data_IF_493894933234
#
_entry.id   IF_493894933234
#
_cell.length_a   1.000
_cell.length_b   1.000
_cell.length_c   1.000
_cell.angle_alpha   90.00
_cell.angle_beta   90.00
_cell.angle_gamma   90.00
#
_symmetry.space_group_name_H-M   'P 1'
#
loop_
_entity.id
_entity.type
_entity.pdbx_description
1 polymer ?
#
# COMPACT_ATOMS: atom_id res chain seq x y z
N UNK A 1 -8.85 -21.13 -16.48
CA UNK A 1 -8.00 -21.47 -15.61
C UNK A 1 -8.44 -22.51 -14.73
N UNK A 2 -8.14 -23.70 -14.01
CA UNK A 2 -8.91 -24.27 -12.54
C UNK A 2 -7.76 -23.42 -11.86
N UNK A 3 -8.67 -23.18 -10.44
CA UNK A 3 -8.20 -21.61 -9.59
C UNK A 3 -6.80 -23.05 -8.81
N UNK A 4 -6.77 -24.12 -8.99
CA UNK A 4 -5.16 -24.77 -8.89
C UNK A 4 -4.27 -24.01 -9.41
N UNK A 5 -4.52 -23.44 -10.68
CA UNK A 5 -3.60 -23.74 -11.73
C UNK A 5 -2.91 -21.68 -11.24
N UNK A 6 -3.45 -20.98 -10.16
CA UNK A 6 -3.22 -19.60 -10.22
C UNK A 6 -2.18 -19.63 -9.07
N UNK A 7 -1.06 -18.48 -9.36
CA UNK A 7 -0.35 -17.68 -8.44
C UNK A 7 -0.78 -17.81 -7.34
N UNK A 8 0.03 -17.89 -6.39
CA UNK A 8 -0.66 -17.64 -4.60
C UNK A 8 -0.48 -16.60 -4.43
N UNK A 9 0.02 -15.61 -5.14
CA UNK A 9 -0.37 -14.00 -5.19
C UNK A 9 -1.82 -13.71 -5.51
N UNK A 10 -2.17 -14.50 -6.59
CA UNK A 10 -3.66 -14.54 -7.41
C UNK A 10 -4.59 -15.31 -6.48
N UNK A 11 -4.61 -16.26 -5.95
CA UNK A 11 -5.01 -16.67 -4.75
C UNK A 11 -5.25 -15.76 -3.76
N UNK A 12 -4.09 -15.08 -2.48
CA UNK A 12 -4.43 -14.09 -1.88
C UNK A 12 -5.32 -13.28 -2.35
N UNK A 13 -5.26 -12.80 -3.44
CA UNK A 13 -6.08 -11.60 -4.25
C UNK A 13 -7.17 -11.82 -4.19
N UNK A 14 -8.07 -13.16 -4.90
CA UNK A 14 -8.99 -13.78 -5.02
C UNK A 14 -10.02 -14.37 -3.93
N UNK A 15 -9.44 -14.34 -2.37
CA UNK A 15 -9.88 -14.46 -1.43
C UNK A 15 -10.76 -13.32 -0.77
N UNK A 16 -10.63 -12.24 -1.26
CA UNK A 16 -11.25 -11.01 -0.90
C UNK A 16 -12.45 -11.19 -1.71
N UNK A 17 -13.80 -11.23 -1.67
CA UNK A 17 -14.63 -11.36 -2.27
C UNK A 17 -15.81 -10.65 -3.25
N UNK A 18 -15.10 -9.32 -3.13
CA UNK A 18 -15.20 -8.64 -4.44
C UNK A 18 -14.44 -8.86 -5.35
N UNK A 19 -13.16 -8.86 -5.46
CA UNK A 19 -11.75 -9.39 -6.55
C UNK A 19 -12.34 -10.49 -7.46
N UNK A 20 -12.71 -11.36 -6.42
CA UNK A 20 -13.62 -12.80 -7.12
C UNK A 20 -14.67 -12.74 -8.04
N UNK A 21 -15.70 -11.68 -7.44
CA UNK A 21 -16.26 -11.30 -8.10
C UNK A 21 -16.03 -10.48 -9.36
N UNK A 22 -15.26 -9.58 -9.72
CA UNK A 22 -14.91 -9.03 -10.29
C UNK A 22 -14.13 -10.37 -11.60
N UNK A 23 -13.25 -10.73 -11.37
CA UNK A 23 -12.14 -12.14 -11.89
C UNK A 23 -13.37 -12.62 -12.56
N UNK A 24 -14.81 -12.64 -11.88
CA UNK A 24 -15.57 -14.00 -13.06
C UNK A 24 -15.80 -13.26 -14.02
N UNK A 25 -16.12 -11.91 -13.68
CA UNK A 25 -16.71 -11.24 -15.07
C UNK A 25 -16.13 -10.68 -16.28
N UNK A 26 -14.31 -11.10 -16.26
CA UNK A 26 -13.20 -11.18 -16.56
C UNK A 26 -13.44 -11.60 -18.05
N UNK A 27 -13.70 -11.39 -19.22
CA UNK A 27 -13.80 -12.52 -20.17
C UNK A 27 -12.29 -13.42 -20.88
N UNK A 28 -11.59 -12.00 -20.90
CA UNK A 28 -9.98 -12.77 -20.74
C UNK A 28 -9.96 -12.78 -19.66
N UNK A 29 -9.50 -14.28 -18.95
CA UNK A 29 -8.47 -14.17 -17.65
C UNK A 29 -7.15 -15.15 -18.38
N UNK A 30 -6.75 -14.09 -18.92
CA UNK A 30 -5.38 -14.19 -19.49
C UNK A 30 -3.91 -14.15 -18.10
N UNK A 31 -3.40 -14.82 -18.13
CA UNK A 31 -2.20 -14.89 -17.13
C UNK A 31 -1.38 -13.22 -17.05
N UNK A 32 -2.33 -13.04 -15.50
CA UNK A 32 -1.94 -11.56 -15.08
C UNK A 32 -0.59 -12.35 -14.32
N UNK A 33 0.51 -11.34 -14.46
CA UNK A 33 1.97 -12.16 -13.84
C UNK A 33 1.23 -11.20 -12.20
N UNK A 34 2.57 -11.65 -11.55
CA UNK A 34 2.53 -11.85 -10.00
C UNK A 34 2.58 -10.56 -9.80
N UNK A 35 2.39 -9.34 -10.44
CA UNK A 35 1.96 -7.85 -10.14
C UNK A 35 0.17 -7.42 -9.64
N UNK A 36 -0.50 -8.37 -9.52
CA UNK A 36 -1.90 -7.75 -9.99
C UNK A 36 -2.17 -7.56 -8.59
N UNK A 37 -2.86 -6.47 -8.81
CA UNK A 37 -3.55 -5.82 -7.29
C UNK A 37 -5.54 -5.35 -7.83
N UNK A 38 -5.94 -5.05 -7.07
CA UNK A 38 -7.45 -5.23 -6.73
C UNK A 38 -7.80 -3.54 -8.08
N UNK A 39 -6.55 -2.92 -7.80
CA UNK A 39 -6.70 -1.54 -8.98
C UNK A 39 -6.77 -2.18 -10.41
N UNK A 40 -5.93 -3.10 -10.52
CA UNK A 40 -5.63 -3.26 -11.72
C UNK A 40 -6.89 -4.57 -12.27
N UNK A 41 -7.53 -5.30 -11.36
CA UNK A 41 -8.81 -5.78 -11.73
C UNK A 41 -9.93 -5.25 -12.04
N UNK A 42 -9.99 -4.08 -11.12
CA UNK A 42 -10.94 -3.02 -11.20
C UNK A 42 -10.86 -2.24 -13.13
N UNK A 43 -9.93 -1.70 -12.86
CA UNK A 43 -9.15 -1.21 -13.90
C UNK A 43 -9.86 -2.09 -15.50
N UNK A 44 -9.04 -3.42 -15.67
CA UNK A 44 -9.64 -4.39 -16.87
C UNK A 44 -10.98 -4.36 -16.84
N UNK A 45 -11.57 -4.90 -15.91
CA UNK A 45 -13.36 -4.82 -15.64
C UNK A 45 -14.02 -3.90 -16.14
N UNK A 46 -13.45 -2.29 -15.79
CA UNK A 46 -14.30 -1.14 -16.01
C UNK A 46 -14.30 -0.97 -18.10
N UNK A 47 -12.54 -1.39 -18.21
CA UNK A 47 -12.26 -1.33 -19.67
C UNK A 47 -13.02 -2.15 -20.64
N UNK A 48 -13.26 -3.63 -20.21
CA UNK A 48 -14.04 -4.41 -20.89
C UNK A 48 -15.67 -3.89 -20.40
N UNK A 49 -16.45 -3.08 -19.82
CA UNK A 49 -17.92 -2.55 -19.83
C UNK A 49 -17.53 -1.41 -20.55
N UNK A 50 -16.60 -0.52 -20.58
CA UNK A 50 -16.57 0.57 -21.87
C UNK A 50 -16.48 -0.15 -23.28
N UNK A 51 -15.60 -1.13 -23.22
CA UNK A 51 -15.93 -1.69 -24.99
C UNK A 51 -16.83 -2.57 -25.17
N UNK A 52 -17.52 -2.99 -24.28
CA UNK A 52 -19.14 -3.13 -24.18
C UNK A 52 -19.86 -2.16 -24.80
N UNK A 53 -19.82 -1.02 -23.98
CA UNK A 53 -21.11 -0.46 -24.56
C UNK A 53 -21.13 -0.17 -25.74
N UNK A 54 -20.20 0.58 -26.68
CA UNK A 54 -19.92 0.48 -28.07
C UNK A 54 -20.84 0.08 -28.53
N UNK A 55 -20.85 -1.71 -28.59
CA UNK A 55 -21.29 -2.64 -29.55
C UNK A 55 -22.64 -2.74 -28.97
N UNK A 56 -23.38 -1.81 -27.96
CA UNK A 56 -24.48 -1.48 -27.42
C UNK A 56 -25.12 -0.22 -28.18
N UNK A 57 -23.80 0.60 -29.22
CA UNK A 57 -24.44 1.72 -29.73
C UNK A 57 -23.99 2.96 -28.70
N UNK A 58 -23.63 2.85 -27.30
CA UNK A 58 -23.51 3.52 -26.79
C UNK A 58 -21.85 4.44 -26.37
N UNK A 59 -22.13 5.70 -26.65
CA UNK A 59 -20.82 6.27 -26.25
C UNK A 59 -20.03 6.41 -24.94
N UNK A 60 -18.67 5.70 -25.21
CA UNK A 60 -17.70 5.62 -23.93
C UNK A 60 -17.60 6.66 -23.52
N UNK A 61 -17.66 7.81 -24.20
CA UNK A 61 -17.75 9.04 -23.22
C UNK A 61 -18.89 8.76 -21.99
N UNK A 62 -20.10 8.97 -22.70
CA UNK A 62 -21.38 8.80 -21.82
C UNK A 62 -20.95 7.99 -20.37
N UNK A 63 -20.54 6.83 -20.52
CA UNK A 63 -20.14 5.67 -19.49
C UNK A 63 -18.87 6.48 -18.83
N UNK A 64 -18.41 6.99 -18.98
CA UNK A 64 -16.72 7.57 -18.17
C UNK A 64 -17.28 8.61 -17.29
N UNK A 65 -18.39 9.38 -18.34
CA UNK A 65 -18.54 10.96 -17.97
C UNK A 65 -19.58 10.81 -16.58
N UNK A 66 -20.59 9.99 -16.77
CA UNK A 66 -21.29 9.11 -15.67
C UNK A 66 -20.92 8.80 -14.89
N UNK A 67 -19.94 7.51 -15.10
CA UNK A 67 -18.98 7.24 -13.49
C UNK A 67 -18.28 8.00 -13.28
N UNK A 68 -17.74 9.34 -13.52
CA UNK A 68 -16.97 10.61 -13.04
C UNK A 68 -17.87 11.18 -12.03
N UNK A 69 -19.46 11.73 -12.27
CA UNK A 69 -20.55 12.41 -11.84
C UNK A 69 -20.73 11.83 -10.07
N UNK A 70 -21.35 10.87 -10.49
CA UNK A 70 -21.59 9.95 -9.57
C UNK A 70 -20.29 9.71 -8.52
N UNK A 71 -19.02 9.79 -8.75
CA UNK A 71 -17.51 9.64 -7.42
C UNK A 71 -17.63 10.54 -7.41
N UNK A 72 -17.87 11.62 -8.28
CA UNK A 72 -17.49 13.35 -7.70
C UNK A 72 -19.14 13.27 -7.00
N UNK A 73 -20.17 13.24 -6.80
CA UNK A 73 -20.89 13.20 -6.05
C UNK A 73 -20.87 12.88 -4.81
N UNK A 74 -20.67 11.65 -4.80
CA UNK A 74 -20.19 10.69 -3.26
C UNK A 74 -18.91 11.19 -2.66
N UNK A 75 -18.29 11.73 -3.33
CA UNK A 75 -16.72 12.44 -2.52
C UNK A 75 -17.31 13.84 -1.93
N UNK A 76 -17.89 14.18 -2.36
CA UNK A 76 -18.49 15.60 -1.99
C UNK A 76 -19.40 15.82 -0.99
N UNK A 77 -20.25 14.66 -1.18
CA UNK A 77 -21.10 14.32 0.16
C UNK A 77 -21.01 13.61 0.87
N UNK A 78 -19.47 12.60 1.06
CA UNK A 78 -18.82 12.16 2.02
C UNK A 78 -19.86 10.59 2.19
N UNK A 79 -20.66 10.11 1.25
CA UNK A 79 -21.82 9.14 1.21
C UNK A 79 -21.53 8.26 0.47
N UNK A 80 -21.78 7.15 0.54
CA UNK A 80 -21.94 5.37 0.29
C UNK A 80 -23.32 5.40 -1.05
N UNK A 81 -23.99 6.38 -0.80
CA UNK A 81 -25.30 6.51 -1.81
C UNK A 81 -25.96 7.72 -1.69
N UNK A 82 -25.94 7.78 -2.78
CA UNK A 82 -26.54 9.69 -2.81
C UNK A 82 -28.11 9.24 -3.58
N UNK A 83 -29.11 10.70 -3.73
CA UNK A 83 -30.11 10.31 -4.48
C UNK A 83 -30.03 10.68 -6.00
N UNK A 84 -30.85 9.74 -6.83
CA UNK A 84 -30.74 10.04 -8.63
C UNK A 84 -30.60 11.14 -9.05
N UNK A 85 -31.64 11.81 -8.52
CA UNK A 85 -31.93 13.58 -9.01
C UNK A 85 -31.07 14.26 -8.58
N UNK A 86 -29.84 14.22 -8.00
CA UNK A 86 -28.88 14.84 -7.82
C UNK A 86 -27.31 14.89 -8.71
N UNK A 87 -27.48 13.71 -9.69
CA UNK A 87 -26.60 13.02 -10.18
C UNK A 87 -26.06 13.67 -11.81
N UNK A 88 -28.06 14.34 -11.81
CA UNK A 88 -27.61 14.96 -13.46
C UNK A 88 -26.84 14.18 -14.32
N UNK A 89 -27.04 12.96 -14.64
CA UNK A 89 -26.05 12.19 -15.65
C UNK A 89 -27.11 11.79 -16.83
N UNK A 90 -26.99 11.32 -17.73
CA UNK A 90 -27.79 10.85 -19.32
C UNK A 90 -28.47 9.17 -18.44
N UNK A 91 -29.11 9.21 -18.53
CA UNK A 91 -30.26 8.13 -18.23
C UNK A 91 -29.87 6.68 -18.95
N UNK A 92 -29.59 7.02 -20.12
CA UNK A 92 -28.82 5.14 -20.92
C UNK A 92 -27.35 5.52 -20.40
N UNK A 93 -26.39 6.37 -19.67
CA UNK A 93 -25.42 6.07 -19.19
C UNK A 93 -25.35 5.07 -17.67
N UNK A 94 -27.02 5.83 -16.83
CA UNK A 94 -26.90 5.26 -15.87
C UNK A 94 -27.44 3.73 -16.21
N UNK A 95 -28.48 3.47 -16.53
CA UNK A 95 -28.66 2.29 -16.79
C UNK A 95 -28.03 1.68 -17.39
N UNK A 96 -26.84 1.64 -18.10
CA UNK A 96 -26.16 1.06 -18.69
C UNK A 96 -25.23 0.42 -17.54
N UNK A 97 -24.63 1.25 -16.71
CA UNK A 97 -23.59 1.03 -15.52
C UNK A 97 -24.38 -0.03 -14.68
N UNK A 98 -26.05 0.11 -14.49
CA UNK A 98 -26.63 -0.74 -13.60
C UNK A 98 -26.65 -2.36 -14.27
N UNK A 99 -26.89 -2.37 -15.58
CA UNK A 99 -27.21 -3.31 -16.12
C UNK A 99 -25.88 -4.19 -16.00
N UNK A 100 -24.73 -3.72 -16.12
CA UNK A 100 -23.08 -4.21 -15.66
C UNK A 100 -22.82 -4.30 -14.87
N UNK A 101 -23.60 -4.41 -13.44
CA UNK A 101 -23.42 -4.47 -12.04
C UNK A 101 -22.41 -4.00 -11.42
N UNK A 102 -22.02 -2.59 -11.79
CA UNK A 102 -20.94 -1.30 -11.43
C UNK A 102 -21.73 -0.89 -10.45
N UNK A 103 -22.64 -0.19 -10.81
CA UNK A 103 -23.77 0.78 -9.98
C UNK A 103 -24.79 0.03 -9.30
N UNK A 104 -25.63 0.60 -8.30
CA UNK A 104 -26.80 -0.26 -8.09
C UNK A 104 -28.10 1.07 -7.51
N UNK A 105 -29.27 0.82 -7.66
CA UNK A 105 -29.81 1.87 -6.68
C UNK A 105 -30.88 0.81 -5.66
N UNK A 106 -30.69 1.43 -4.94
CA UNK A 106 -30.98 0.94 -3.76
C UNK A 106 -32.19 2.29 -3.13
N UNK A 107 -33.52 2.15 -2.76
CA UNK A 107 -34.60 3.35 -2.73
C UNK A 107 -34.47 4.58 -3.17
N UNK A 108 -34.21 4.81 -4.24
CA UNK A 108 -34.11 5.72 -4.99
C UNK A 108 -32.57 6.62 -5.36
N UNK A 109 -31.54 5.72 -4.18
CA UNK A 109 -30.15 5.92 -4.13
C UNK A 109 -29.48 5.56 -5.09
N UNK A 110 -28.47 5.63 -5.47
CA UNK A 110 -27.78 5.70 -6.66
C UNK A 110 -26.28 5.45 -5.55
N UNK A 111 -25.28 4.17 -5.84
CA UNK A 111 -23.94 3.81 -5.51
C UNK A 111 -23.38 2.88 -6.35
N UNK A 112 -22.05 2.63 -5.71
CA UNK A 112 -21.29 1.57 -6.42
C UNK A 112 -21.57 0.09 -5.91
N UNK A 113 -21.65 -1.17 -6.25
CA UNK A 113 -22.09 -2.63 -5.72
C UNK A 113 -21.18 -3.16 -4.74
N UNK A 114 -20.14 -2.60 -4.96
CA UNK A 114 -19.04 -2.72 -4.15
C UNK A 114 -18.06 -1.81 -3.84
N UNK A 115 -18.09 -1.76 -1.50
CA UNK A 115 -17.19 -0.29 -1.66
C UNK A 115 -16.07 -0.03 -2.77
N UNK A 116 -15.10 -1.25 -2.60
CA UNK A 116 -13.94 -1.46 -3.38
C UNK A 116 -13.72 -0.78 -4.22
N UNK A 117 -14.58 -0.80 -5.44
CA UNK A 117 -15.21 -0.13 -6.46
C UNK A 117 -14.91 1.29 -6.63
N UNK A 118 -15.70 1.98 -5.11
CA UNK A 118 -15.64 3.05 -5.38
C UNK A 118 -14.50 3.21 -4.85
N UNK A 119 -13.91 2.97 -3.72
CA UNK A 119 -12.56 3.28 -3.09
C UNK A 119 -11.65 3.63 -4.24
N UNK A 120 -11.72 2.26 -5.46
CA UNK A 120 -10.45 2.51 -6.64
C UNK A 120 -10.80 3.73 -7.31
N UNK A 121 -12.14 4.07 -7.55
CA UNK A 121 -12.47 5.23 -8.54
C UNK A 121 -12.10 6.62 -7.74
N UNK A 122 -12.49 6.59 -6.35
CA UNK A 122 -11.77 7.71 -5.80
C UNK A 122 -10.41 7.80 -5.91
N UNK A 123 -9.73 6.55 -5.24
CA UNK A 123 -8.22 6.40 -5.61
C UNK A 123 -7.50 7.30 -6.66
N UNK A 124 -7.98 6.82 -8.23
CA UNK A 124 -7.83 7.56 -9.38
C UNK A 124 -8.09 8.92 -9.35
N UNK A 125 -9.07 9.57 -8.53
CA UNK A 125 -9.53 10.96 -8.69
C UNK A 125 -8.42 11.41 -7.59
N UNK A 126 -8.01 10.97 -7.06
CA UNK A 126 -6.60 11.15 -6.10
C UNK A 126 -5.38 11.36 -6.71
N UNK A 127 -5.18 10.17 -8.04
CA UNK A 127 -4.11 10.68 -8.57
C UNK A 127 -4.13 11.77 -9.97
N UNK A 128 -5.61 11.76 -10.19
CA UNK A 128 -5.95 12.91 -11.09
C UNK A 128 -5.61 14.13 -10.55
N UNK A 129 -6.00 14.59 -8.75
CA UNK A 129 -5.63 16.02 -8.20
C UNK A 129 -4.18 15.93 -8.28
N UNK A 130 -3.43 14.88 -8.21
CA UNK A 130 -2.04 15.35 -7.99
C UNK A 130 -1.29 15.33 -9.39
N UNK A 131 -1.85 14.99 -10.36
CA UNK A 131 -1.13 15.20 -11.14
C UNK A 131 -1.28 17.36 -11.78
N UNK A 132 -2.69 17.56 -11.53
CA UNK A 132 -2.79 18.73 -11.31
C UNK A 132 -2.23 19.52 -10.23
N UNK A 133 -1.12 19.39 -9.56
CA UNK A 133 -0.11 19.61 -8.66
C UNK A 133 -0.80 20.57 -7.18
N UNK A 134 -2.09 19.52 -6.92
CA UNK A 134 -2.83 20.41 -6.11
C UNK A 134 -2.32 20.19 -4.80
N UNK A 135 -2.55 21.10 -3.77
CA UNK A 135 -2.13 20.79 -1.80
C UNK A 135 -2.43 19.24 -1.51
N UNK A 136 -1.71 18.66 -0.36
CA UNK A 136 -2.07 17.75 -0.10
C UNK A 136 -3.47 17.57 0.23
N UNK A 137 -3.76 18.59 0.99
CA UNK A 137 -5.49 18.37 1.44
C UNK A 137 -6.33 18.69 0.60
N UNK A 138 -6.01 18.99 -0.64
CA UNK A 138 -7.04 18.68 -1.74
C UNK A 138 -6.93 16.96 -2.41
N UNK A 139 -5.79 16.09 -1.91
CA UNK A 139 -6.05 15.29 -2.61
C UNK A 139 -6.44 14.53 -1.55
N UNK A 140 -5.88 14.46 -0.29
CA UNK A 140 -6.36 13.38 0.94
C UNK A 140 -7.62 14.13 1.76
N UNK A 141 -7.89 15.40 1.33
CA UNK A 141 -9.27 15.74 1.91
C UNK A 141 -8.59 16.37 3.32
N UNK A 142 -9.43 17.61 3.93
CA UNK A 142 -9.36 17.82 5.22
C UNK A 142 -9.07 17.45 6.27
N UNK A 143 -8.69 17.92 7.41
CA UNK A 143 -8.44 16.60 8.52
C UNK A 143 -10.16 16.28 9.39
N UNK A 144 -10.69 17.35 8.81
CA UNK A 144 -11.70 16.93 9.43
C UNK A 144 -13.11 15.62 8.12
N UNK A 145 -12.66 15.43 7.10
CA UNK A 145 -12.64 15.00 6.30
C UNK A 145 -12.12 13.72 6.32
N UNK A 146 -11.03 13.99 7.05
CA UNK A 146 -9.97 12.52 6.88
C UNK A 146 -10.55 11.01 7.83
N UNK A 147 -11.25 10.81 7.46
CA UNK A 147 -12.45 9.45 8.26
C UNK A 147 -11.63 7.82 7.74
N UNK A 148 -11.50 6.92 8.67
CA UNK A 148 -11.16 5.63 9.16
C UNK A 148 -11.61 4.86 7.26
N UNK A 149 -12.41 4.87 7.11
CA UNK A 149 -13.51 4.49 5.75
C UNK A 149 -12.76 5.22 4.26
N UNK A 150 -11.79 6.32 4.79
CA UNK A 150 -11.07 6.73 3.45
C UNK A 150 -9.65 5.93 3.63
N UNK A 151 -9.54 5.00 4.52
CA UNK A 151 -7.87 4.70 4.61
C UNK A 151 -7.46 3.95 3.55
N UNK A 152 -8.82 3.19 3.12
CA UNK A 152 -8.36 2.31 1.90
C UNK A 152 -8.20 2.89 0.31
N UNK A 153 -8.58 3.91 0.41
CA UNK A 153 -8.55 4.89 -1.04
C UNK A 153 -7.15 5.71 -1.23
N UNK A 154 -6.87 6.31 -0.09
CA UNK A 154 -5.38 6.85 0.14
C UNK A 154 -4.44 5.60 0.66
N UNK A 155 -4.61 4.79 0.89
CA UNK A 155 -3.85 3.36 0.54
C UNK A 155 -3.60 2.62 -1.29
N UNK A 156 -4.61 2.98 -2.00
CA UNK A 156 -4.80 3.10 -3.15
C UNK A 156 -4.16 3.64 -4.01
N UNK A 157 -4.49 4.75 -3.54
CA UNK A 157 -3.77 6.01 -4.34
C UNK A 157 -2.05 5.97 -3.68
N UNK A 158 -1.73 5.82 -2.86
CA UNK A 158 -0.03 5.71 -2.76
C UNK A 158 0.49 4.38 -3.19
N UNK A 159 -0.32 2.90 -3.07
CA UNK A 159 0.12 2.33 -3.81
C UNK A 159 0.25 2.40 -5.90
N UNK A 160 -1.06 3.11 -6.44
CA UNK A 160 -0.56 3.97 -7.90
C UNK A 160 0.22 4.53 -7.88
N UNK A 161 0.61 5.69 -6.75
CA UNK A 161 1.70 6.40 -7.21
C UNK A 161 2.99 5.67 -6.46
N UNK A 162 3.11 4.83 -6.14
CA UNK A 162 4.57 4.21 -6.23
C UNK A 162 4.51 3.22 -7.08
N UNK A 163 3.80 2.53 -8.12
CA UNK A 163 3.51 2.20 -9.20
C UNK A 163 4.06 3.05 -10.72
N UNK A 164 3.52 4.33 -10.27
CA UNK A 164 3.86 5.16 -11.44
C UNK A 164 5.42 5.69 -11.09
N UNK A 165 5.82 6.14 -10.47
CA UNK A 165 7.19 6.58 -9.78
C UNK A 165 7.43 6.46 -8.42
N UNK A 166 8.51 5.83 -7.82
CA UNK A 166 8.71 5.90 -6.69
C UNK A 166 9.49 6.91 -6.13
N UNK A 167 10.00 8.11 -6.36
CA UNK A 167 10.39 9.37 -6.35
C UNK A 167 9.24 10.20 -5.57
N UNK A 168 8.21 10.39 -6.68
CA UNK A 168 7.17 11.20 -6.34
C UNK A 168 6.37 10.44 -5.22
N UNK A 169 6.33 9.51 -4.81
CA UNK A 169 5.77 8.55 -3.72
C UNK A 169 6.94 8.88 -2.35
N UNK A 170 7.45 9.05 -2.55
CA UNK A 170 8.49 8.93 -1.37
C UNK A 170 8.63 10.62 -1.22
N UNK A 171 8.16 11.54 -2.22
CA UNK A 171 8.07 13.06 -1.97
C UNK A 171 6.81 12.96 -1.27
N UNK A 172 5.87 12.37 -1.51
CA UNK A 172 4.47 13.00 -1.10
C UNK A 172 4.27 12.84 0.57
N UNK A 173 4.70 11.03 0.34
CA UNK A 173 4.92 10.65 1.70
C UNK A 173 5.69 11.37 2.72
N UNK A 174 7.02 11.88 2.42
CA UNK A 174 7.48 13.44 2.94
C UNK A 174 6.85 14.40 3.31
N UNK A 175 6.44 15.13 2.74
CA UNK A 175 4.89 15.93 2.88
C UNK A 175 3.46 15.53 3.56
N UNK A 176 3.11 13.97 3.35
CA UNK A 176 2.31 13.63 4.62
C UNK A 176 2.60 13.49 5.72
N UNK A 177 3.97 13.10 6.59
CA UNK A 177 4.53 12.43 7.67
C UNK A 177 4.81 13.96 8.62
N UNK A 178 5.40 15.10 7.71
CA UNK A 178 5.67 16.47 8.63
C UNK A 178 4.37 17.41 8.58
N UNK A 179 3.21 17.01 7.75
CA UNK A 179 2.11 17.71 8.10
C UNK A 179 1.06 17.59 9.17
N UNK A 180 0.96 18.43 9.92
CA UNK A 180 -0.10 18.63 11.02
C UNK A 180 -1.61 18.46 10.65
N UNK A 181 -1.75 18.69 9.00
CA UNK A 181 -3.13 18.57 8.95
C UNK A 181 -3.73 17.31 8.20
N UNK A 182 -2.21 15.62 8.49
CA UNK A 182 -2.69 14.96 7.86
C UNK A 182 -3.27 13.92 9.41
N UNK A 183 -3.84 13.04 9.26
CA UNK A 183 -4.09 12.34 10.59
C UNK A 183 -3.49 11.15 10.52
N UNK A 184 -2.84 10.53 11.85
CA UNK A 184 -1.62 9.66 12.10
C UNK A 184 -1.85 8.24 11.07
N UNK A 185 -3.35 7.75 11.27
CA UNK A 185 -3.54 7.12 10.32
C UNK A 185 -3.44 6.58 8.75
N UNK A 186 -3.41 8.11 8.48
CA UNK A 186 -2.96 8.00 7.62
C UNK A 186 -2.02 8.23 6.91
N UNK A 187 -0.86 8.85 7.84
CA UNK A 187 0.51 8.61 7.60
C UNK A 187 1.10 7.12 7.85
N UNK A 188 0.31 6.50 8.53
CA UNK A 188 0.61 5.00 8.67
C UNK A 188 1.07 3.94 7.91
N UNK A 189 -0.10 4.61 6.99
CA UNK A 189 -0.59 3.93 5.40
C UNK A 189 0.74 3.65 4.47
N UNK A 190 1.34 4.91 4.35
CA UNK A 190 2.24 5.05 3.71
C UNK A 190 3.68 4.07 4.50
N UNK A 191 4.13 4.13 5.96
CA UNK A 191 4.72 3.18 6.32
C UNK A 191 4.59 1.40 5.91
N UNK A 192 3.19 1.77 5.85
CA UNK A 192 2.40 0.02 5.97
C UNK A 192 3.00 -0.76 4.38
N UNK A 193 2.97 0.63 2.93
CA UNK A 193 3.38 0.32 2.05
C UNK A 193 4.63 -0.09 1.74
N UNK A 194 5.51 1.07 2.28
CA UNK A 194 6.93 0.42 2.25
C UNK A 194 7.43 -0.59 3.03
N UNK A 195 7.22 -0.68 4.17
CA UNK A 195 7.17 -2.19 4.80
C UNK A 195 6.70 -3.14 4.07
N UNK A 196 5.95 -3.25 2.62
CA UNK A 196 5.53 -4.25 2.01
C UNK A 196 6.19 -4.06 0.61
N UNK A 197 7.11 -3.37 0.38
CA UNK A 197 7.93 -4.08 -0.93
C UNK A 197 9.21 -4.52 -0.25
N UNK A 198 8.97 -5.61 -1.52
CA UNK A 198 9.90 -6.93 -1.61
C UNK A 198 11.34 -6.61 -2.17
N UNK A 199 11.33 -5.18 -3.10
CA UNK A 199 12.52 -5.11 -3.64
C UNK A 199 12.70 -3.32 -3.93
N UNK A 200 12.89 -2.97 -3.26
CA UNK A 200 12.95 -1.50 -2.68
C UNK A 200 13.82 -1.14 -3.78
N UNK A 201 14.01 -0.02 -4.77
CA UNK A 201 14.60 0.58 -5.67
C UNK A 201 15.12 1.70 -5.07
N UNK A 202 16.44 2.49 -6.03
CA UNK A 202 17.54 3.14 -5.19
C UNK A 202 16.85 4.51 -4.58
N UNK A 203 15.55 5.36 -5.32
CA UNK A 203 14.91 6.01 -4.72
C UNK A 203 14.17 5.61 -2.82
N UNK A 204 13.78 4.03 -2.75
CA UNK A 204 13.50 3.84 -1.57
C UNK A 204 14.84 3.61 -0.51
N UNK A 205 15.43 3.31 -1.01
CA UNK A 205 16.77 2.88 -0.46
C UNK A 205 17.06 4.31 -0.03
N UNK A 206 17.52 5.02 -0.86
CA UNK A 206 17.80 6.32 -0.30
C UNK A 206 17.12 7.07 0.92
N UNK A 207 15.96 7.29 0.95
CA UNK A 207 14.94 7.78 1.56
C UNK A 207 14.66 7.30 3.33
N UNK A 208 15.58 6.01 2.77
CA UNK A 208 15.48 5.08 4.25
C UNK A 208 16.39 5.42 4.96
N UNK A 209 17.80 5.13 4.46
CA UNK A 209 19.16 5.53 4.76
C UNK A 209 18.98 7.03 5.43
N UNK A 210 18.68 8.09 4.95
CA UNK A 210 18.84 8.93 5.04
C UNK A 210 17.62 9.37 6.08
N UNK A 211 16.75 9.17 6.78
CA UNK A 211 15.75 9.51 7.29
C UNK A 211 15.31 8.23 8.88
N UNK A 212 16.14 7.17 8.36
CA UNK A 212 15.69 6.25 9.78
C UNK A 212 16.56 6.97 10.89
N UNK A 213 16.73 7.90 11.01
CA UNK A 213 17.46 8.52 11.87
C UNK A 213 16.78 9.89 12.77
N UNK A 214 15.83 10.23 11.70
CA UNK A 214 14.92 11.81 11.44
C UNK A 214 14.02 11.74 13.01
N UNK A 215 14.46 13.06 13.64
CA UNK A 215 14.26 12.81 15.00
C UNK A 215 12.19 13.11 15.17
N UNK A 216 11.38 13.26 13.91
CA UNK A 216 9.79 13.84 14.04
C UNK A 216 9.63 11.77 13.54
N UNK A 217 10.28 11.59 12.51
CA UNK A 217 9.43 10.15 12.30
C UNK A 217 10.40 8.88 11.82
N UNK A 218 11.53 9.03 12.58
CA UNK A 218 12.64 7.97 12.46
C UNK A 218 12.42 7.13 12.85
N UNK A 219 11.99 6.99 14.28
CA UNK A 219 11.45 6.04 15.18
C UNK A 219 9.87 4.94 14.77
N UNK A 220 9.50 5.70 13.96
CA UNK A 220 8.38 5.10 13.24
C UNK A 220 8.62 4.39 12.14
N UNK A 221 9.65 5.08 11.14
CA UNK A 221 10.50 3.89 9.97
C UNK A 221 11.13 2.93 10.88
N UNK A 222 12.04 2.50 11.91
CA UNK A 222 12.32 1.90 12.60
C UNK A 222 11.56 0.70 12.78
N UNK A 223 10.41 1.11 13.45
CA UNK A 223 9.39 -0.32 14.21
C UNK A 223 8.70 -0.60 12.99
N UNK A 224 7.95 0.19 12.32
CA UNK A 224 6.85 -0.28 11.40
C UNK A 224 7.74 -0.65 9.80
N UNK A 225 8.61 -0.36 9.63
CA UNK A 225 8.79 -0.93 8.27
C UNK A 225 10.25 -1.33 8.77
N UNK A 226 11.80 -0.77 9.17
CA UNK A 226 12.91 -1.52 8.87
C UNK A 226 12.94 -2.77 10.13
N UNK A 227 12.17 -2.83 11.70
CA UNK A 227 12.20 -4.18 11.78
C UNK A 227 11.44 -5.58 11.27
N UNK A 228 12.46 -6.36 11.93
CA UNK A 228 11.43 -7.75 10.89
C UNK A 228 11.28 -7.71 9.41
N UNK A 229 12.04 -6.54 9.06
CA UNK A 229 12.41 -6.63 7.38
C UNK A 229 13.66 -7.17 6.87
N UNK A 230 13.87 -8.50 6.53
CA UNK A 230 15.42 -8.95 6.44
C UNK A 230 15.71 -7.63 5.09
N UNK A 231 14.86 -7.12 4.12
CA UNK A 231 15.66 -6.60 3.44
C UNK A 231 16.30 -5.28 3.60
N UNK A 232 15.57 -4.20 4.24
CA UNK A 232 15.65 -3.17 4.99
C UNK A 232 16.79 -3.30 6.08
N UNK A 233 17.24 -4.14 6.71
CA UNK A 233 18.24 -4.65 7.86
C UNK A 233 19.79 -4.81 7.08
N UNK A 234 19.46 -5.79 5.62
CA UNK A 234 20.50 -5.85 4.83
C UNK A 234 21.09 -4.84 4.01
N UNK A 235 20.09 -3.67 3.49
CA UNK A 235 20.14 -2.45 2.86
C UNK A 235 21.32 -1.91 4.26
N UNK A 236 20.63 -1.48 5.18
CA UNK A 236 21.64 -0.58 6.43
C UNK A 236 22.69 -1.14 6.90
N UNK A 237 22.63 -2.61 6.64
CA UNK A 237 24.32 -3.25 6.80
C UNK A 237 25.05 -2.84 5.68
N UNK A 238 25.01 -3.30 4.64
CA UNK A 238 25.64 -3.00 3.39
C UNK A 238 26.05 -1.74 3.17
N UNK A 239 24.60 -0.65 3.81
CA UNK A 239 25.74 0.98 3.70
C UNK A 239 26.42 1.44 4.76
N UNK A 240 27.05 0.68 6.09
CA UNK A 240 27.85 0.60 7.13
C UNK A 240 26.60 1.32 7.92
N UNK A 241 25.10 1.10 7.63
CA UNK A 241 24.56 2.04 9.04
C UNK A 241 24.80 1.20 10.13
N UNK A 242 24.55 0.11 10.31
CA UNK A 242 24.60 -0.98 11.15
C UNK A 242 26.01 -0.80 12.26
N UNK A 243 27.21 -0.79 11.49
CA UNK A 243 28.46 -0.91 11.83
C UNK A 243 28.80 0.94 12.47
N UNK A 244 27.89 1.54 12.03
CA UNK A 244 28.18 3.11 12.47
C UNK A 244 27.35 3.17 14.10
N UNK A 245 26.16 2.57 13.81
CA UNK A 245 24.95 2.29 15.00
C UNK A 245 25.65 1.25 16.37
N UNK A 246 26.47 0.11 15.95
CA UNK A 246 27.01 -0.63 16.79
C UNK A 246 28.39 0.56 17.48
N UNK A 247 29.28 1.19 16.68
CA UNK A 247 29.90 2.04 17.37
C UNK A 247 29.29 3.04 18.55
N UNK A 248 28.07 3.65 18.76
CA UNK A 248 27.51 4.53 19.58
C UNK A 248 26.45 3.66 20.71
N UNK A 249 26.98 3.52 21.61
CA UNK A 249 26.63 2.66 22.52
C UNK A 249 25.03 3.00 23.40
N UNK A 250 24.26 4.24 22.68
CA UNK A 250 22.60 4.04 22.64
C UNK A 250 22.38 3.14 21.63
N UNK A 251 23.00 3.19 20.84
CA UNK A 251 22.19 2.56 19.68
C UNK A 251 22.96 1.04 19.65
N UNK A 252 23.51 0.45 20.32
CA UNK A 252 23.94 -1.06 20.32
C UNK A 252 22.55 -1.85 20.31
N UNK A 253 21.94 -1.29 21.10
CA UNK A 253 20.60 -2.09 21.41
C UNK A 253 19.69 -2.49 20.67
N UNK A 254 19.79 -1.29 19.49
CA UNK A 254 18.36 -1.65 18.16
C UNK A 254 19.14 -1.89 17.34
N UNK A 255 20.63 -2.18 17.29
CA UNK A 255 21.42 -3.44 16.18
C UNK A 255 21.11 -4.96 16.46
N UNK A 256 21.32 -5.22 17.63
CA UNK A 256 20.87 -6.09 18.23
C UNK A 256 19.32 -6.86 18.35
N UNK A 257 18.54 -5.70 18.37
CA UNK A 257 17.19 -6.08 18.12
C UNK A 257 16.72 -6.49 16.91
N UNK A 258 17.32 -6.08 15.87
CA UNK A 258 16.95 -5.65 14.19
C UNK A 258 17.46 -6.88 13.77
N UNK A 259 18.96 -7.79 14.35
CA UNK A 259 19.39 -8.60 13.77
C UNK A 259 18.69 -9.95 14.74
N UNK A 260 18.17 -10.00 15.41
CA UNK A 260 17.31 -10.69 16.40
C UNK A 260 16.62 -10.89 15.88
N UNK A 261 15.35 -9.72 15.08
CA UNK A 261 14.28 -9.65 14.69
C UNK A 261 14.10 -10.82 13.58
N UNK A 262 14.89 -11.03 12.84
CA UNK A 262 15.43 -11.82 11.19
C UNK A 262 15.80 -13.11 11.58
N UNK A 263 16.36 -13.30 12.90
CA UNK A 263 17.38 -14.52 13.83
C UNK A 263 16.94 -16.04 12.43
N UNK A 264 15.77 -16.55 12.59
CA UNK A 264 15.12 -17.32 11.48
C UNK A 264 15.92 -17.58 9.99
N UNK A 265 16.53 -16.10 9.71
CA UNK A 265 16.99 -15.54 7.83
C UNK A 265 18.01 -14.95 7.76
N UNK A 266 19.03 -15.19 9.28
CA UNK A 266 20.12 -14.50 9.19
C UNK A 266 20.65 -15.38 8.02
N UNK A 267 22.10 -14.27 6.94
CA UNK A 267 22.76 -15.01 6.06
C UNK A 267 24.31 -14.64 6.86
N UNK A 268 25.67 -15.04 5.71
CA UNK A 268 26.66 -15.15 5.80
C UNK A 268 26.83 -13.84 6.67
N UNK A 269 26.77 -12.57 5.24
CA UNK A 269 27.01 -11.31 6.18
C UNK A 269 26.47 -11.09 7.31
N UNK A 270 25.45 -11.18 7.70
CA UNK A 270 24.83 -11.06 9.03
C UNK A 270 25.80 -12.21 10.15
N UNK A 271 26.06 -13.01 10.17
CA UNK A 271 26.44 -13.78 11.18
C UNK A 271 28.51 -13.36 11.05
N UNK A 272 28.86 -13.13 9.92
CA UNK A 272 30.25 -12.33 9.98
C UNK A 272 30.41 -11.25 10.88
N UNK A 273 28.86 -10.33 10.90
CA UNK A 273 28.67 -9.39 11.39
C UNK A 273 28.70 -9.38 12.81
N UNK A 274 27.83 -9.96 12.96
CA UNK A 274 27.33 -10.70 14.57
C UNK A 274 29.09 -11.41 15.17
N UNK A 275 30.10 -12.04 14.51
CA UNK A 275 30.78 -12.96 15.17
C UNK A 275 32.36 -11.76 15.17
N UNK A 276 32.42 -10.79 14.00
CA UNK A 276 32.86 -9.51 14.19
C UNK A 276 32.93 -8.87 15.91
N UNK A 277 31.39 -8.62 16.06
CA UNK A 277 31.45 -7.69 17.72
C UNK A 277 31.38 -8.52 19.09
N UNK A 278 30.71 -9.56 18.52
CA UNK A 278 31.00 -10.85 19.69
C UNK A 278 31.99 -11.54 20.20
N UNK A 279 33.19 -10.81 19.86
CA UNK A 279 34.55 -11.48 20.07
C UNK A 279 35.62 -10.20 20.55
N UNK A 280 34.49 -8.89 20.26
CA UNK A 280 35.55 -8.14 20.73
C UNK A 280 35.42 -7.63 22.47
N UNK A 281 36.93 -7.69 22.99
CA UNK A 281 37.73 -8.09 24.62
C UNK A 281 36.60 -6.57 25.48
N UNK A 282 35.63 -7.17 25.32
CA UNK A 282 34.90 -6.13 26.30
C UNK A 282 33.51 -6.94 26.74
N UNK A 283 33.26 -7.43 28.08
CA UNK A 283 33.15 -7.97 28.96
C UNK A 283 31.18 -7.38 28.68
N UNK A 284 30.87 -6.59 28.63
CA UNK A 284 29.68 -6.13 28.17
C UNK A 284 29.06 -6.57 26.92
N UNK A 285 29.68 -6.84 25.70
CA UNK A 285 29.53 -6.98 24.78
C UNK A 285 29.72 -8.69 24.53
N UNK A 286 30.35 -9.78 25.58
CA UNK A 286 29.95 -11.01 26.10
C UNK A 286 28.46 -11.33 26.28
N UNK A 287 27.89 -10.44 27.21
CA UNK A 287 26.55 -10.82 28.15
C UNK A 287 25.67 -10.52 27.33
N UNK A 288 25.87 -9.54 26.31
CA UNK A 288 24.72 -9.50 24.86
C UNK A 288 24.79 -10.55 24.24
N UNK A 289 26.12 -10.84 23.58
CA UNK A 289 25.93 -11.74 22.58
C UNK A 289 25.61 -13.28 23.48
N UNK A 290 25.69 -13.45 24.89
CA UNK A 290 25.10 -14.66 24.79
C UNK A 290 23.49 -14.79 25.06
N UNK A 291 22.67 -13.70 25.39
CA UNK A 291 21.24 -13.76 25.58
C UNK A 291 21.25 -13.41 23.90
N UNK A 292 21.79 -13.23 23.04
CA UNK A 292 20.87 -13.33 21.60
C UNK A 292 21.64 -14.36 20.86
N UNK A 293 22.38 -15.17 21.55
CA UNK A 293 22.68 -16.73 20.96
C UNK A 293 21.12 -17.23 21.62
N UNK A 294 21.24 -17.08 22.81
CA UNK A 294 19.96 -17.85 23.43
C UNK A 294 18.95 -17.46 23.29
N UNK A 295 18.63 -16.57 22.56
CA UNK A 295 17.07 -16.39 21.86
C UNK A 295 16.81 -16.52 20.91
N UNK A 296 17.92 -16.91 19.63
CA UNK A 296 18.07 -17.55 18.30
C UNK A 296 18.05 -19.03 18.67
N UNK A 297 18.47 -19.68 19.47
CA UNK A 297 18.27 -20.91 19.76
C UNK A 297 17.08 -21.60 20.50
N UNK A 298 16.63 -20.73 21.31
CA UNK A 298 14.99 -21.11 21.93
C UNK A 298 14.03 -21.34 20.31
N UNK A 299 14.49 -20.03 20.18
CA UNK A 299 13.25 -19.53 18.63
C UNK A 299 13.36 -20.47 17.28
N UNK A 300 14.62 -21.69 17.44
CA UNK A 300 15.04 -22.51 16.63
C UNK A 300 14.50 -24.46 16.77
N UNK A 301 14.14 -23.90 18.46
CA UNK A 301 13.45 -25.57 19.16
C UNK A 301 12.00 -25.12 18.61
N UNK A 302 11.23 -24.05 18.92
CA UNK A 302 10.32 -24.07 19.13
C UNK A 302 9.42 -23.88 17.59
N UNK A 303 10.09 -24.53 16.23
CA UNK A 303 9.69 -24.90 15.15
C UNK A 303 10.19 -26.34 14.81
N UNK A 304 10.57 -27.13 15.54
CA UNK A 304 10.51 -28.73 15.49
C UNK A 304 9.55 -29.51 16.98
#
# INVERSE_FOLDING_TARGET
>A
KNYEQLSFKLKRLLRIPSNLYIWQHLEKKEIYGDGLTTSHLIDKWFEQICRKSITMGLQQRTITETKIRIVDVLEKTGRLYVPKQILNVEEAGLDYLISSEIVVIQNDRVGFVHQSILDYFMSQRMMEKYFHVQKLENIIGEKCRQTPGRRYQVQMFLQNLLEYNSEDFIIFGKEMLISDNIRYYFKYVFYEILGQIQEPDDNIIQFIIDNCENEIYGNYLLNNVIFTRKQYITILRNQGVLERWYSMEEKKSIVFNLLTSIAPNLDVEDISFIERHAFSDKSDDEQFMRCFLHDITQESDEMF
#
